data_IF_025449429205
#
_entry.id   IF_025449429205
#
_cell.length_a   1.000
_cell.length_b   1.000
_cell.length_c   1.000
_cell.angle_alpha   90.00
_cell.angle_beta   90.00
_cell.angle_gamma   90.00
#
_symmetry.space_group_name_H-M   'P 1'
#
loop_
_entity.id
_entity.type
_entity.pdbx_description
1 polymer ?
#
# COMPACT_ATOMS: atom_id res chain seq x y z
N UNK A 1 -49.61 15.71 -31.60
CA UNK A 1 -48.47 15.56 -32.33
C UNK A 1 -47.45 15.92 -31.56
N UNK A 2 -47.03 15.31 -30.46
CA UNK A 2 -46.33 14.18 -29.25
C UNK A 2 -44.98 14.27 -29.66
N UNK A 3 -44.06 14.11 -28.93
CA UNK A 3 -44.24 13.74 -27.13
C UNK A 3 -42.76 14.17 -26.98
N UNK A 4 -42.71 14.17 -25.86
CA UNK A 4 -41.28 13.99 -24.52
C UNK A 4 -40.24 13.44 -24.71
N UNK A 5 -39.73 13.52 -23.80
CA UNK A 5 -37.73 12.56 -23.48
C UNK A 5 -36.85 13.50 -23.90
N UNK A 6 -35.77 14.03 -23.39
CA UNK A 6 -34.99 13.07 -22.36
C UNK A 6 -34.50 14.31 -21.71
N UNK A 7 -34.79 14.04 -20.13
CA UNK A 7 -33.85 14.63 -18.96
C UNK A 7 -32.27 13.98 -18.87
N UNK A 8 -31.02 14.55 -18.92
CA UNK A 8 -29.67 14.02 -18.88
C UNK A 8 -29.40 14.84 -17.59
N UNK A 9 -29.87 14.52 -15.98
CA UNK A 9 -29.44 14.99 -14.97
C UNK A 9 -28.03 14.28 -14.85
N UNK A 10 -27.50 15.33 -15.11
CA UNK A 10 -25.56 15.33 -15.41
C UNK A 10 -25.26 15.49 -13.42
N UNK A 11 -26.14 14.88 -12.60
CA UNK A 11 -25.72 14.35 -11.01
C UNK A 11 -24.37 13.38 -11.16
N UNK A 12 -23.39 14.01 -11.15
CA UNK A 12 -21.90 13.22 -10.61
C UNK A 12 -20.94 14.42 -10.73
N UNK A 13 -20.47 14.55 -9.23
CA UNK A 13 -20.45 13.66 -8.07
C UNK A 13 -19.87 15.43 -7.22
N UNK A 14 -20.04 15.24 -5.84
CA UNK A 14 -18.92 16.22 -5.36
C UNK A 14 -17.60 15.52 -5.42
N UNK A 15 -16.74 16.60 -5.71
CA UNK A 15 -15.49 16.39 -5.88
C UNK A 15 -14.81 15.74 -4.46
N UNK A 16 -15.13 14.19 -4.12
CA UNK A 16 -14.32 13.66 -3.18
C UNK A 16 -12.91 13.95 -3.55
N UNK A 17 -11.91 14.77 -2.71
CA UNK A 17 -10.80 15.18 -2.49
C UNK A 17 -10.77 13.64 -2.17
N UNK A 18 -10.47 12.63 -3.15
CA UNK A 18 -9.66 11.21 -2.95
C UNK A 18 -8.61 11.43 -2.48
N UNK A 19 -7.95 11.63 -1.07
CA UNK A 19 -6.64 11.53 -0.43
C UNK A 19 -5.92 10.33 -0.95
N UNK A 20 -6.49 9.22 -2.31
CA UNK A 20 -5.70 8.60 -2.88
C UNK A 20 -4.40 9.30 -3.36
N UNK A 21 -3.17 8.26 -2.77
CA UNK A 21 -1.74 8.32 -3.53
C UNK A 21 -2.12 7.77 -4.62
N UNK A 22 -1.49 8.57 -5.85
CA UNK A 22 -2.14 8.09 -7.27
C UNK A 22 -1.41 6.90 -7.54
N UNK A 23 -0.71 6.22 -6.99
CA UNK A 23 0.29 4.64 -7.28
C UNK A 23 0.52 4.08 -5.90
N UNK A 24 -0.37 4.04 -4.76
CA UNK A 24 -0.09 3.62 -3.16
C UNK A 24 -1.15 3.01 -2.65
N UNK A 25 -0.72 2.34 -1.28
CA UNK A 25 -1.99 1.64 -0.42
C UNK A 25 -2.32 2.48 0.52
N UNK A 26 -3.19 3.14 0.43
CA UNK A 26 -3.83 4.19 1.58
C UNK A 26 -4.32 2.86 2.97
N UNK A 27 -3.41 3.49 4.09
CA UNK A 27 -3.44 3.06 5.23
C UNK A 27 -5.08 3.13 5.64
N UNK A 28 -5.51 1.79 6.38
CA UNK A 28 -6.95 1.57 7.05
C UNK A 28 -6.87 2.23 8.51
N UNK A 29 -5.93 2.27 9.25
CA UNK A 29 -5.44 2.86 10.57
C UNK A 29 -4.32 3.85 10.32
N UNK A 30 -4.24 4.79 10.16
CA UNK A 30 -3.28 6.21 9.83
C UNK A 30 -2.88 5.79 10.98
N UNK A 31 -1.64 6.18 11.47
CA UNK A 31 -0.85 6.09 12.79
C UNK A 31 0.53 7.01 12.09
N UNK A 32 1.15 7.11 13.68
CA UNK A 32 2.32 8.25 13.38
C UNK A 32 3.06 7.71 13.58
N UNK A 33 4.23 7.91 12.19
CA UNK A 33 5.10 7.32 11.88
C UNK A 33 6.35 7.72 13.31
N UNK A 34 7.80 6.56 13.10
CA UNK A 34 8.71 7.34 14.31
C UNK A 34 9.44 8.65 13.99
N UNK A 35 9.10 9.25 12.74
CA UNK A 35 9.31 10.25 12.07
C UNK A 35 8.78 11.11 12.90
N UNK A 36 7.63 11.23 13.25
CA UNK A 36 6.62 11.70 14.11
C UNK A 36 5.13 12.44 12.83
N UNK A 37 5.46 12.27 12.03
CA UNK A 37 4.14 12.22 10.65
C UNK A 37 3.09 11.35 10.75
N UNK A 38 2.12 11.72 9.99
CA UNK A 38 1.01 10.68 10.22
C UNK A 38 0.83 10.43 8.88
N UNK A 39 1.31 8.90 9.12
CA UNK A 39 0.90 7.80 7.38
C UNK A 39 -0.58 7.76 7.02
N UNK A 40 -0.91 8.23 6.19
CA UNK A 40 -2.47 7.99 5.72
C UNK A 40 -2.32 7.11 4.30
N UNK A 41 -1.21 7.39 4.00
CA UNK A 41 -0.73 5.97 2.78
C UNK A 41 0.47 6.10 2.83
N UNK A 42 1.12 4.86 2.38
CA UNK A 42 2.38 4.25 1.55
C UNK A 42 2.63 4.43 0.12
N UNK A 43 3.57 4.48 -0.69
CA UNK A 43 3.60 4.51 -1.48
C UNK A 43 4.19 2.89 -2.22
N UNK A 44 3.54 2.55 -3.23
CA UNK A 44 4.25 1.11 -3.13
C UNK A 44 4.82 0.78 -4.55
N UNK A 45 6.44 0.44 -4.18
CA UNK A 45 7.37 0.44 -5.45
C UNK A 45 7.90 -1.44 -5.60
N UNK A 46 7.74 -1.77 -6.53
CA UNK A 46 8.53 -3.01 -7.41
C UNK A 46 9.55 -3.07 -7.01
N UNK A 47 9.61 -4.14 -5.99
CA UNK A 47 11.12 -4.64 -5.86
C UNK A 47 12.26 -5.30 -6.47
N UNK A 48 13.43 -5.14 -6.63
CA UNK A 48 14.39 -5.89 -7.55
C UNK A 48 14.78 -6.85 -6.76
N UNK A 49 15.60 -7.72 -7.41
CA UNK A 49 16.35 -9.07 -7.04
C UNK A 49 17.57 -8.69 -5.96
N UNK A 50 18.04 -7.02 -5.90
CA UNK A 50 18.99 -6.56 -5.68
C UNK A 50 18.20 -6.21 -3.88
N UNK A 51 16.81 -5.92 -3.73
CA UNK A 51 16.62 -5.72 -2.41
C UNK A 51 16.27 -7.08 -1.88
N UNK A 52 15.73 -7.92 -2.45
CA UNK A 52 15.62 -9.08 -1.84
C UNK A 52 17.58 -9.98 -1.39
N UNK A 53 18.31 -9.72 -1.96
CA UNK A 53 19.99 -9.61 -1.51
C UNK A 53 20.45 -8.94 -0.33
N UNK A 54 19.69 -7.48 -0.24
CA UNK A 54 20.25 -7.10 0.43
C UNK A 54 19.36 -6.82 1.96
N UNK A 55 18.19 -7.74 2.11
CA UNK A 55 17.46 -8.27 3.05
C UNK A 55 17.87 -9.72 3.77
N UNK A 56 18.28 -10.64 2.20
CA UNK A 56 19.16 -11.58 3.20
C UNK A 56 20.48 -11.51 3.09
N UNK A 57 21.23 -10.69 3.43
CA UNK A 57 22.11 -9.98 3.89
C UNK A 57 22.19 -9.65 4.83
N UNK A 58 21.33 -8.34 5.25
CA UNK A 58 21.01 -8.12 6.48
C UNK A 58 20.94 -9.29 7.79
N UNK A 59 19.84 -10.10 7.34
CA UNK A 59 19.26 -10.90 8.20
C UNK A 59 19.13 -12.22 7.86
N UNK A 60 19.60 -13.03 8.72
CA UNK A 60 19.75 -14.47 8.32
C UNK A 60 18.14 -15.38 8.31
N UNK A 61 17.63 -14.98 8.89
CA UNK A 61 16.37 -15.51 9.00
C UNK A 61 15.30 -15.15 8.30
N UNK A 62 14.31 -16.32 7.91
CA UNK A 62 13.94 -15.54 6.50
C UNK A 62 11.89 -15.09 6.87
N UNK A 63 11.84 -15.26 8.77
CA UNK A 63 10.64 -14.44 8.83
C UNK A 63 11.00 -13.28 8.58
N UNK A 64 11.95 -12.16 8.92
CA UNK A 64 12.76 -10.97 9.05
C UNK A 64 12.68 -10.51 8.03
N UNK A 65 12.92 -11.14 6.52
CA UNK A 65 13.06 -10.98 4.97
C UNK A 65 11.67 -10.53 4.60
N UNK A 66 10.46 -11.00 5.12
CA UNK A 66 9.42 -10.64 4.84
C UNK A 66 8.85 -8.58 5.17
N UNK A 67 9.57 -8.94 6.22
CA UNK A 67 9.77 -7.42 7.21
C UNK A 67 9.86 -6.56 6.24
N UNK A 68 11.35 -6.75 6.17
CA UNK A 68 12.22 -5.67 5.29
C UNK A 68 12.51 -5.45 4.45
N UNK A 69 11.70 -6.73 3.49
CA UNK A 69 10.90 -6.26 2.09
C UNK A 69 9.54 -5.26 1.75
N UNK A 70 8.74 -6.09 2.79
CA UNK A 70 7.39 -4.87 2.86
C UNK A 70 7.91 -3.67 2.51
N UNK A 71 9.12 -3.41 3.96
CA UNK A 71 9.32 -1.98 4.28
C UNK A 71 10.36 -1.25 3.28
N UNK A 72 11.12 -2.05 2.29
CA UNK A 72 11.46 -1.44 1.10
C UNK A 72 10.27 -1.17 -0.14
N UNK A 73 9.14 -2.15 0.12
CA UNK A 73 8.15 -1.92 -0.80
C UNK A 73 7.52 -0.59 -0.63
N UNK A 74 7.34 -0.69 0.77
CA UNK A 74 6.54 0.54 0.92
C UNK A 74 7.45 2.05 1.35
N UNK A 75 8.92 1.96 1.13
CA UNK A 75 9.66 2.89 1.15
C UNK A 75 9.99 3.57 3.08
N UNK A 76 9.16 2.81 3.83
CA UNK A 76 9.34 2.79 5.06
C UNK A 76 10.64 2.01 5.74
N UNK A 77 10.90 2.17 7.34
CA UNK A 77 11.23 1.93 8.20
C UNK A 77 11.27 0.79 8.54
N UNK A 78 11.31 -0.40 8.72
CA UNK A 78 11.43 -1.68 9.56
C UNK A 78 10.95 -1.40 10.34
N UNK A 79 11.47 -0.47 11.43
CA UNK A 79 10.55 0.69 12.80
C UNK A 79 9.27 1.09 12.82
N UNK A 80 9.17 1.40 11.58
CA UNK A 80 7.76 2.73 11.17
C UNK A 80 6.94 1.00 10.89
N UNK A 81 6.88 0.02 10.38
CA UNK A 81 6.30 -1.14 9.87
C UNK A 81 5.85 -1.46 11.13
N UNK A 82 6.87 -1.78 12.81
CA UNK A 82 6.44 -2.03 13.83
C UNK A 82 5.33 -1.89 14.44
N UNK A 83 4.85 -0.27 14.21
CA UNK A 83 3.93 0.71 14.86
C UNK A 83 2.86 0.42 13.49
N UNK A 84 2.78 -0.25 12.61
CA UNK A 84 1.35 -0.40 11.60
C UNK A 84 0.72 -1.50 12.53
N UNK A 85 -0.92 -0.89 12.04
CA UNK A 85 -1.84 -1.79 12.41
C UNK A 85 -1.53 -3.42 11.21
N UNK A 86 -1.85 -4.19 12.25
CA UNK A 86 -1.86 -5.90 11.99
C UNK A 86 -2.90 -6.22 10.12
N UNK A 87 -3.82 -5.20 10.28
CA UNK A 87 -4.65 -5.39 8.82
C UNK A 87 -3.91 -4.90 7.59
N UNK A 88 -3.52 -3.93 7.56
CA UNK A 88 -2.30 -2.84 6.74
C UNK A 88 -1.48 -3.47 6.60
N UNK A 89 -0.33 -4.35 7.36
CA UNK A 89 1.12 -5.08 7.01
C UNK A 89 0.09 -6.38 6.53
N UNK A 90 -1.17 -7.06 7.20
CA UNK A 90 -1.13 -8.20 5.89
C UNK A 90 -1.40 -7.87 4.81
N UNK A 91 -2.21 -6.86 4.21
CA UNK A 91 -2.44 -6.55 3.11
C UNK A 91 -1.24 -5.96 2.40
N UNK A 92 -0.73 -5.01 2.56
CA UNK A 92 1.43 -5.44 2.10
C UNK A 92 1.28 -6.22 1.56
N UNK A 93 1.38 -7.38 2.96
CA UNK A 93 2.27 -8.58 2.67
C UNK A 93 1.41 -9.69 1.22
N UNK A 94 0.43 -9.37 1.42
CA UNK A 94 -0.50 -9.65 0.01
C UNK A 94 -0.35 -9.38 -1.39
N UNK A 95 0.17 -7.54 -1.31
CA UNK A 95 0.23 -7.29 -2.60
C UNK A 95 1.79 -7.70 -2.98
N UNK A 96 2.70 -7.78 -2.09
CA UNK A 96 4.01 -8.17 -2.03
C UNK A 96 4.21 -9.54 -2.56
N UNK A 97 3.68 -10.50 -2.28
CA UNK A 97 3.33 -11.66 -2.75
C UNK A 97 2.52 -11.64 -4.27
N UNK A 98 1.40 -10.93 -4.82
CA UNK A 98 0.92 -10.57 -6.04
C UNK A 98 2.09 -9.83 -7.06
N UNK A 99 3.09 -9.26 -6.06
CA UNK A 99 4.21 -8.63 -7.16
C UNK A 99 5.20 -9.63 -7.59
N UNK A 100 5.45 -10.45 -6.46
CA UNK A 100 6.55 -11.08 -6.62
C UNK A 100 6.19 -12.67 -7.42
N UNK A 101 5.29 -12.52 -7.89
CA UNK A 101 4.83 -14.01 -8.72
C UNK A 101 4.19 -15.36 -7.64
N UNK A 102 4.13 -14.80 -6.51
CA UNK A 102 3.63 -15.63 -5.37
C UNK A 102 2.26 -15.70 -5.32
N UNK A 103 1.33 -14.78 -5.41
CA UNK A 103 0.24 -15.24 -5.29
C UNK A 103 -0.47 -16.19 -6.14
N UNK A 104 -0.50 -17.54 -5.10
CA UNK A 104 -1.66 -18.63 -5.92
C UNK A 104 -2.68 -18.06 -6.05
N UNK A 105 -3.68 -18.53 -7.64
CA UNK A 105 -4.17 -18.23 -8.39
C UNK A 105 -6.51 -18.21 -7.46
#
# INVERSE_FOLDING_TARGET
MENIQTEDNVSHSPVEVSNTCADGYTLKYPYKLATGEMLTCVTLRRLKVADMKAAKRQFKNSDEWDEVLIARMTELNPEDLTGMDLEDYQALSKRFRQFAGLADE
#
